data_IF_361449375274
#
_entry.id   IF_361449375274
#
_cell.length_a   1.000
_cell.length_b   1.000
_cell.length_c   1.000
_cell.angle_alpha   90.00
_cell.angle_beta   90.00
_cell.angle_gamma   90.00
#
_symmetry.space_group_name_H-M   'P 1'
#
loop_
_entity.id
_entity.type
_entity.pdbx_description
1 polymer ?
#
# COMPACT_ATOMS: atom_id res chain seq x y z
N UNK A 1 -21.87 34.84 -1.66
CA UNK A 1 -21.04 33.68 -2.84
C UNK A 1 -19.43 34.73 -3.29
N UNK A 2 -19.39 35.27 -2.47
CA UNK A 2 -17.89 36.55 -2.99
C UNK A 2 -16.71 36.12 -1.90
N UNK A 3 -17.35 35.19 -1.10
CA UNK A 3 -16.08 35.56 0.06
C UNK A 3 -14.54 34.68 0.17
N UNK A 4 -14.63 34.21 -1.39
CA UNK A 4 -12.87 33.45 -1.52
C UNK A 4 -12.14 34.34 -2.22
N UNK A 5 -12.11 35.67 -1.49
CA UNK A 5 -11.60 36.97 -2.23
C UNK A 5 -10.59 37.14 -1.33
N UNK A 6 -9.16 36.79 -2.16
CA UNK A 6 -8.04 37.45 -1.91
C UNK A 6 -7.22 36.86 -0.88
N UNK A 7 -8.21 36.70 0.99
CA UNK A 7 -7.43 36.93 2.19
C UNK A 7 -7.11 35.49 2.17
N UNK A 8 -7.82 34.50 1.56
CA UNK A 8 -7.13 32.74 1.86
C UNK A 8 -5.86 32.05 1.26
N UNK A 9 -5.77 32.97 0.35
CA UNK A 9 -4.24 32.89 -0.89
C UNK A 9 -3.43 33.49 0.06
N UNK A 10 -3.39 34.91 0.70
CA UNK A 10 -1.95 35.62 1.33
C UNK A 10 -1.58 35.00 2.53
N UNK A 11 -2.18 34.11 3.20
CA UNK A 11 -1.76 32.67 4.37
C UNK A 11 -0.67 31.78 4.39
N UNK A 12 -0.96 31.32 2.98
CA UNK A 12 0.14 30.56 2.41
C UNK A 12 0.83 30.46 1.58
N UNK A 13 2.12 31.21 2.34
CA UNK A 13 3.35 30.82 1.33
C UNK A 13 3.98 30.05 0.28
N UNK A 14 3.04 29.39 -0.50
CA UNK A 14 3.14 28.87 -1.51
C UNK A 14 2.69 28.66 -2.54
N UNK A 15 3.76 28.70 -3.84
CA UNK A 15 3.71 29.27 -5.39
C UNK A 15 2.77 28.20 -6.06
N UNK A 16 1.63 28.82 -6.55
CA UNK A 16 0.42 27.59 -7.33
C UNK A 16 0.85 27.54 -8.65
N UNK A 17 1.01 26.14 -9.45
CA UNK A 17 1.33 26.05 -10.70
C UNK A 17 0.40 25.08 -11.44
N UNK A 18 0.41 24.43 -12.20
CA UNK A 18 -0.40 23.72 -13.31
C UNK A 18 0.46 22.87 -13.99
N UNK A 19 0.29 21.47 -14.11
CA UNK A 19 0.58 20.44 -15.24
C UNK A 19 -0.92 20.37 -16.22
N UNK A 20 -0.55 21.23 -17.19
CA UNK A 20 -1.61 20.95 -18.74
C UNK A 20 -1.58 20.30 -19.30
N UNK A 21 -2.36 19.36 -19.58
CA UNK A 21 -1.99 18.34 -20.99
C UNK A 21 -2.94 18.25 -21.83
N UNK A 22 -2.34 18.41 -23.32
CA UNK A 22 -3.05 18.99 -24.57
C UNK A 22 -3.59 17.35 -25.08
N UNK A 23 -4.73 17.91 -25.78
CA UNK A 23 -5.77 16.84 -26.17
C UNK A 23 -5.66 15.60 -26.45
N UNK A 24 -5.01 14.59 -26.27
CA UNK A 24 -4.50 13.32 -26.79
C UNK A 24 -3.79 12.05 -26.46
N UNK A 25 -3.49 12.07 -25.16
CA UNK A 25 -3.69 10.90 -24.59
C UNK A 25 -3.22 10.83 -22.72
N UNK A 26 -3.64 9.69 -21.99
CA UNK A 26 -3.34 9.44 -20.51
C UNK A 26 -2.05 9.31 -20.55
N UNK A 27 -1.57 8.85 -21.27
CA UNK A 27 0.37 8.55 -21.54
C UNK A 27 1.03 10.14 -21.22
N UNK A 28 0.52 11.20 -22.00
CA UNK A 28 0.93 12.35 -22.35
C UNK A 28 1.05 13.34 -20.67
N UNK A 29 -0.23 13.04 -20.04
CA UNK A 29 -0.13 13.46 -18.65
C UNK A 29 0.95 12.89 -17.88
N UNK A 30 1.41 11.34 -18.02
CA UNK A 30 2.02 10.70 -17.31
C UNK A 30 3.33 11.09 -17.29
N UNK A 31 3.65 11.20 -18.53
CA UNK A 31 5.06 11.33 -19.03
C UNK A 31 5.35 13.36 -18.68
N UNK A 32 4.38 14.20 -18.55
CA UNK A 32 4.56 15.49 -17.93
C UNK A 32 4.86 15.19 -16.48
N UNK A 33 3.76 14.60 -15.62
CA UNK A 33 4.41 14.14 -14.72
C UNK A 33 5.38 13.83 -14.34
N UNK A 34 6.25 12.75 -15.12
CA UNK A 34 7.41 12.27 -14.98
C UNK A 34 8.50 13.25 -15.16
N UNK A 35 7.93 13.80 -16.31
CA UNK A 35 9.17 15.33 -16.42
C UNK A 35 9.47 16.37 -15.82
N UNK A 36 8.35 16.83 -14.88
CA UNK A 36 8.35 17.71 -14.06
C UNK A 36 9.45 16.91 -12.63
N UNK A 37 8.77 15.82 -12.12
CA UNK A 37 9.90 15.56 -10.97
C UNK A 37 11.11 15.18 -11.31
N UNK A 38 11.61 14.70 -12.57
CA UNK A 38 13.03 14.79 -12.95
C UNK A 38 13.60 15.88 -13.09
N UNK A 39 12.93 16.68 -14.12
CA UNK A 39 13.42 18.46 -13.81
C UNK A 39 13.84 18.79 -12.31
N UNK A 40 12.55 18.54 -10.92
CA UNK A 40 13.08 18.65 -9.98
C UNK A 40 14.50 18.21 -9.33
N UNK A 41 14.24 17.00 -9.63
CA UNK A 41 15.53 15.81 -8.96
C UNK A 41 17.24 16.41 -9.90
N UNK A 42 16.68 16.12 -11.34
CA UNK A 42 17.99 17.10 -11.63
C UNK A 42 18.57 18.45 -11.31
N UNK A 43 17.71 19.55 -10.97
CA UNK A 43 18.09 21.03 -10.13
C UNK A 43 18.56 20.80 -8.95
N UNK A 44 18.50 19.68 -8.64
CA UNK A 44 19.26 19.50 -7.17
C UNK A 44 18.30 20.38 -5.92
N UNK A 45 17.21 20.43 -6.40
CA UNK A 45 15.59 20.49 -5.47
C UNK A 45 15.39 19.77 -4.81
N UNK A 46 15.29 18.40 -5.85
CA UNK A 46 14.31 17.23 -4.93
C UNK A 46 15.47 16.40 -4.38
N UNK A 47 16.01 16.66 -3.14
CA UNK A 47 16.67 15.79 -2.30
C UNK A 47 16.27 14.20 -2.32
N UNK A 48 14.90 14.35 -1.75
CA UNK A 48 13.97 12.95 -1.76
C UNK A 48 12.56 12.83 -2.05
N UNK A 49 12.67 11.99 -2.93
CA UNK A 49 11.08 11.69 -3.46
C UNK A 49 10.38 11.43 -2.42
N UNK A 50 10.35 11.69 -1.11
CA UNK A 50 9.59 11.31 0.06
C UNK A 50 9.03 13.07 0.28
N UNK A 51 9.73 13.96 -0.32
CA UNK A 51 9.15 15.57 -0.03
C UNK A 51 7.96 15.48 -1.47
N UNK A 52 7.72 14.78 -2.13
CA UNK A 52 6.26 15.17 -2.93
C UNK A 52 5.12 14.13 -2.39
N UNK A 53 4.11 14.77 -2.41
CA UNK A 53 2.84 13.84 -2.06
C UNK A 53 1.95 14.19 -3.10
N UNK A 54 1.29 13.37 -4.08
CA UNK A 54 0.18 13.26 -4.53
C UNK A 54 -1.24 12.97 -4.10
N UNK A 55 -2.27 14.23 -4.17
CA UNK A 55 -3.16 13.90 -3.17
C UNK A 55 -4.40 13.51 -4.17
N UNK A 56 -5.34 12.67 -4.22
CA UNK A 56 -6.45 12.53 -4.46
C UNK A 56 -7.27 12.43 -3.75
N UNK A 57 -8.47 12.16 -3.99
CA UNK A 57 -9.97 11.86 -3.64
C UNK A 57 -10.35 10.64 -3.39
N UNK A 58 -9.48 9.23 -3.83
CA UNK A 58 -9.86 8.24 -4.32
C UNK A 58 -8.54 7.78 -4.38
N UNK A 59 -7.47 6.83 -4.13
CA UNK A 59 -5.95 5.68 -4.18
C UNK A 59 -6.45 4.79 -4.86
N UNK A 60 -7.76 4.18 -4.97
CA UNK A 60 -8.55 3.11 -5.33
C UNK A 60 -8.83 3.30 -7.43
N UNK A 61 -8.49 4.04 -7.65
CA UNK A 61 -9.16 4.66 -8.75
C UNK A 61 -8.27 4.58 -9.81
N UNK A 62 -8.72 3.55 -10.99
CA UNK A 62 -7.77 3.10 -12.28
C UNK A 62 -6.60 3.79 -12.85
N UNK A 63 -7.05 5.01 -12.85
CA UNK A 63 -6.06 6.09 -13.06
C UNK A 63 -5.15 6.57 -12.36
N UNK A 64 -5.50 6.25 -11.55
CA UNK A 64 -4.02 6.18 -10.09
C UNK A 64 -3.47 5.99 -10.16
N UNK A 65 -3.87 4.10 -9.56
CA UNK A 65 -3.18 3.04 -9.99
C UNK A 65 -2.33 3.03 -11.52
N UNK A 66 -2.56 4.05 -12.46
CA UNK A 66 -2.00 3.37 -13.64
C UNK A 66 -0.95 4.37 -13.59
N UNK A 67 -1.06 5.30 -12.67
CA UNK A 67 0.08 6.58 -12.85
C UNK A 67 1.31 6.12 -11.77
N UNK A 68 0.53 5.82 -10.86
CA UNK A 68 1.67 4.74 -10.01
C UNK A 68 2.71 3.60 -10.36
N UNK A 69 1.87 2.71 -11.19
CA UNK A 69 2.96 1.74 -11.88
C UNK A 69 3.66 2.45 -13.00
N UNK A 70 3.23 3.73 -13.65
CA UNK A 70 4.15 4.31 -14.71
C UNK A 70 5.32 4.68 -13.99
N UNK A 71 5.40 5.36 -13.40
CA UNK A 71 6.05 5.96 -12.01
C UNK A 71 7.43 4.87 -11.83
N UNK A 72 6.76 3.66 -11.40
CA UNK A 72 7.74 2.38 -10.30
C UNK A 72 8.31 2.19 -11.93
N UNK A 73 7.63 2.05 -13.16
CA UNK A 73 8.70 1.56 -14.34
C UNK A 73 9.28 2.40 -15.34
N UNK A 74 9.69 3.62 -14.41
CA UNK A 74 10.42 5.27 -14.55
C UNK A 74 11.49 5.04 -13.53
N UNK A 75 11.61 3.53 -12.48
CA UNK A 75 12.59 4.19 -11.31
C UNK A 75 11.92 5.04 -9.90
N UNK A 76 10.93 5.49 -10.09
CA UNK A 76 10.18 6.18 -9.29
C UNK A 76 9.24 5.51 -8.25
N UNK A 77 9.65 5.09 -6.93
CA UNK A 77 9.04 3.97 -6.07
C UNK A 77 7.88 5.04 -5.67
N UNK A 78 6.60 4.54 -5.46
CA UNK A 78 5.23 4.78 -4.99
C UNK A 78 4.68 4.11 -3.90
N UNK A 79 4.70 5.03 -2.74
CA UNK A 79 3.83 4.77 -1.47
C UNK A 79 2.65 5.08 -1.83
N UNK A 80 2.04 3.91 -1.06
CA UNK A 80 0.38 4.25 -1.71
C UNK A 80 -0.27 3.42 -0.21
N UNK A 81 -0.34 3.58 1.43
CA UNK A 81 -0.81 2.82 1.95
C UNK A 81 -2.19 2.03 1.92
N UNK A 82 -3.29 2.82 1.48
CA UNK A 82 -4.66 2.14 0.80
C UNK A 82 -4.57 2.05 -0.58
N UNK A 83 -3.68 1.80 -1.09
CA UNK A 83 -4.26 1.12 -2.54
C UNK A 83 -3.96 -0.35 -2.55
N UNK A 84 -5.01 -0.88 -2.87
CA UNK A 84 -5.01 -2.56 -2.84
C UNK A 84 -3.67 -3.22 -3.38
N UNK A 85 -2.46 -1.98 -3.52
CA UNK A 85 -1.46 -2.82 -4.59
C UNK A 85 -0.89 -4.00 -3.84
N UNK A 86 -1.20 -4.62 -3.03
CA UNK A 86 -0.03 -5.87 -1.79
C UNK A 86 -0.25 -7.02 -2.55
N UNK A 87 -1.17 -7.76 -3.40
CA UNK A 87 -1.17 -8.31 -3.96
C UNK A 87 -0.42 -8.29 -6.08
N UNK A 88 -0.43 -7.30 -6.18
CA UNK A 88 0.36 -6.87 -7.42
C UNK A 88 1.29 -6.50 -7.44
N UNK A 89 2.06 -6.50 -6.17
CA UNK A 89 3.33 -6.74 -6.19
C UNK A 89 4.27 -7.82 -6.26
N UNK A 90 5.73 -7.73 -7.13
CA UNK A 90 6.56 -8.78 -7.23
C UNK A 90 6.56 -9.99 -5.93
N UNK A 91 7.23 -9.60 -5.58
CA UNK A 91 7.80 -10.38 -4.30
C UNK A 91 6.16 -10.72 -3.61
N UNK A 92 5.31 -10.75 -3.54
CA UNK A 92 4.39 -11.28 -3.15
C UNK A 92 3.75 -11.69 -3.74
N UNK A 93 3.41 -12.14 -5.53
CA UNK A 93 3.29 -12.61 -6.63
C UNK A 93 4.28 -14.42 -6.46
N UNK A 94 5.63 -14.08 -6.72
CA UNK A 94 6.92 -14.64 -6.30
C UNK A 94 6.34 -15.77 -5.37
N UNK A 95 6.30 -15.20 -3.80
CA UNK A 95 6.30 -16.18 -2.81
C UNK A 95 4.50 -17.03 -2.71
N UNK A 96 3.60 -16.25 -3.40
CA UNK A 96 2.53 -17.05 -3.39
C UNK A 96 2.50 -17.95 -4.31
N UNK A 97 3.05 -17.69 -5.44
CA UNK A 97 3.45 -18.62 -7.08
C UNK A 97 4.44 -19.58 -6.33
N UNK A 98 5.52 -19.66 -5.59
CA UNK A 98 6.27 -20.65 -5.48
C UNK A 98 5.80 -21.43 -3.97
N UNK A 99 4.95 -20.62 -3.04
CA UNK A 99 4.13 -21.75 -2.20
C UNK A 99 3.19 -22.58 -3.14
N UNK A 100 2.49 -22.01 -3.89
CA UNK A 100 1.29 -22.76 -4.80
C UNK A 100 2.32 -23.91 -5.46
N UNK A 101 3.34 -23.74 -5.82
CA UNK A 101 3.78 -24.83 -6.58
C UNK A 101 4.38 -26.08 -5.60
N UNK A 102 4.42 -25.69 -4.25
CA UNK A 102 4.45 -26.66 -3.23
C UNK A 102 3.23 -27.52 -3.22
N UNK A 103 2.34 -27.35 -3.49
CA UNK A 103 0.85 -28.20 -3.48
C UNK A 103 0.41 -28.41 -4.94
N UNK A 104 1.13 -29.69 -5.94
CA UNK A 104 0.85 -30.15 -6.75
C UNK A 104 -0.66 -30.52 -7.35
N UNK A 105 -1.18 -31.05 -6.26
CA UNK A 105 -2.68 -31.49 -6.49
C UNK A 105 -3.73 -30.03 -6.58
N UNK A 106 -3.25 -28.88 -5.59
CA UNK A 106 -3.86 -27.89 -5.98
C UNK A 106 -3.57 -26.80 -7.55
N UNK A 107 -2.43 -26.87 -7.76
CA UNK A 107 -2.50 -26.18 -9.16
C UNK A 107 -2.86 -27.02 -10.10
N UNK A 108 -2.75 -28.31 -10.52
CA UNK A 108 -3.72 -28.91 -11.16
C UNK A 108 -4.93 -29.26 -11.34
N UNK A 109 -5.49 -29.11 -10.38
CA UNK A 109 -6.78 -28.47 -10.25
C UNK A 109 -7.61 -26.81 -10.37
N UNK A 110 -6.66 -26.21 -10.09
CA UNK A 110 -6.02 -24.91 -10.81
C UNK A 110 -6.38 -24.54 -12.39
N UNK A 111 -5.41 -25.27 -12.80
CA UNK A 111 -4.87 -25.59 -14.03
C UNK A 111 -6.26 -25.96 -15.11
N UNK A 112 -6.85 -27.02 -14.69
CA UNK A 112 -8.37 -27.57 -14.82
C UNK A 112 -9.13 -26.44 -14.51
N UNK A 113 -9.16 -25.69 -13.81
CA UNK A 113 -10.50 -24.72 -13.78
C UNK A 113 -11.82 -25.09 -12.80
N UNK A 114 -11.45 -25.78 -12.02
CA UNK A 114 -12.26 -27.13 -11.05
C UNK A 114 -12.65 -26.68 -9.73
N UNK A 115 -12.42 -24.76 -9.66
CA UNK A 115 -12.63 -24.66 -8.20
C UNK A 115 -14.42 -23.63 -8.98
N UNK A 116 -15.29 -24.07 -8.33
CA UNK A 116 -16.59 -23.34 -8.53
C UNK A 116 -16.34 -22.06 -7.54
N UNK A 117 -16.05 -21.80 -6.75
CA UNK A 117 -15.69 -20.59 -6.27
C UNK A 117 -14.30 -19.02 -6.78
N UNK A 118 -13.77 -19.71 -7.62
CA UNK A 118 -13.11 -18.73 -8.34
C UNK A 118 -13.70 -18.25 -9.34
N UNK A 119 -13.44 -16.88 -9.92
CA UNK A 119 -13.60 -15.85 -10.71
C UNK A 119 -12.76 -15.97 -11.86
N UNK A 120 -13.00 -15.33 -13.11
CA UNK A 120 -12.17 -15.40 -14.20
C UNK A 120 -10.91 -14.79 -13.78
N UNK A 121 -10.83 -13.48 -12.83
CA UNK A 121 -9.58 -13.07 -12.33
C UNK A 121 -8.85 -13.38 -11.16
N UNK A 122 -9.75 -14.43 -10.97
CA UNK A 122 -8.44 -15.16 -9.73
C UNK A 122 -8.09 -16.25 -10.17
N UNK A 123 -8.66 -16.82 -11.30
CA UNK A 123 -7.37 -18.32 -11.99
C UNK A 123 -6.52 -17.46 -12.77
N UNK A 124 -6.97 -15.93 -13.48
CA UNK A 124 -6.02 -15.15 -14.11
C UNK A 124 -4.93 -14.74 -13.00
N UNK A 125 -4.83 -14.15 -11.57
CA UNK A 125 -4.02 -13.54 -11.01
C UNK A 125 -3.38 -14.87 -10.72
N UNK A 126 -4.08 -15.94 -10.01
CA UNK A 126 -3.20 -17.40 -9.26
C UNK A 126 -2.02 -18.10 -10.73
N UNK A 127 -2.65 -18.04 -11.92
CA UNK A 127 -1.93 -18.35 -12.87
C UNK A 127 -0.78 -17.48 -12.96
N UNK A 128 -0.71 -15.71 -13.07
CA UNK A 128 0.36 -14.90 -13.12
C UNK A 128 1.60 -15.14 -11.95
N UNK A 129 1.14 -15.58 -10.76
CA UNK A 129 1.84 -15.99 -9.55
C UNK A 129 2.40 -17.25 -9.87
N UNK A 130 2.16 -17.90 -11.14
CA UNK A 130 2.27 -19.66 -11.23
C UNK A 130 3.95 -19.24 -12.15
N UNK A 131 3.44 -18.71 -13.06
CA UNK A 131 4.09 -18.17 -14.24
C UNK A 131 5.53 -17.47 -13.64
N UNK A 132 4.88 -16.31 -12.85
CA UNK A 132 6.18 -15.63 -12.36
C UNK A 132 6.94 -16.56 -11.29
N UNK A 133 6.66 -17.79 -10.29
CA UNK A 133 7.40 -18.26 -9.73
C UNK A 133 8.30 -19.67 -10.69
N UNK A 134 7.59 -20.04 -11.98
CA UNK A 134 8.48 -20.81 -12.64
C UNK A 134 9.49 -20.63 -13.47
N UNK A 135 9.14 -19.34 -14.23
CA UNK A 135 10.38 -18.28 -14.49
C UNK A 135 11.17 -18.16 -13.91
N UNK A 136 11.32 -17.60 -12.58
CA UNK A 136 12.13 -17.52 -11.25
C UNK A 136 12.88 -18.61 -10.89
N UNK A 137 12.15 -19.50 -10.79
CA UNK A 137 12.96 -20.98 -10.31
C UNK A 137 13.51 -21.65 -11.20
N UNK A 138 13.71 -22.03 -12.68
CA UNK A 138 13.84 -22.54 -13.74
C UNK A 138 15.31 -21.83 -14.28
N UNK A 139 15.24 -20.87 -13.38
CA UNK A 139 17.06 -20.01 -14.20
C UNK A 139 18.36 -20.94 -13.49
N UNK A 140 19.27 -21.02 -14.02
CA UNK A 140 20.42 -21.51 -13.56
C UNK A 140 21.02 -21.34 -11.95
N UNK A 141 20.54 -20.04 -12.24
CA UNK A 141 21.25 -19.59 -10.19
C UNK A 141 20.04 -19.79 -9.04
N UNK A 142 19.06 -20.34 -9.60
CA UNK A 142 17.98 -20.97 -8.68
C UNK A 142 17.88 -22.08 -8.65
N UNK A 143 18.26 -23.29 -8.80
CA UNK A 143 18.75 -24.86 -8.30
C UNK A 143 18.34 -25.56 -7.28
N UNK A 144 18.72 -24.17 -6.03
CA UNK A 144 18.14 -24.82 -4.77
C UNK A 144 16.79 -24.16 -5.00
N UNK A 145 16.29 -23.67 -4.68
CA UNK A 145 15.14 -23.56 -4.41
C UNK A 145 14.17 -24.01 -5.49
N UNK A 146 14.23 -24.55 -6.48
CA UNK A 146 13.75 -25.59 -7.26
C UNK A 146 13.74 -26.84 -6.70
N UNK A 147 14.89 -27.46 -5.99
CA UNK A 147 14.79 -28.65 -5.53
C UNK A 147 14.20 -28.24 -4.31
N UNK A 148 14.10 -27.57 -3.47
CA UNK A 148 13.15 -27.26 -2.25
C UNK A 148 12.38 -27.20 -3.21
N UNK A 149 11.58 -26.85 -3.66
CA UNK A 149 9.97 -26.79 -4.12
C UNK A 149 9.59 -28.08 -4.40
N UNK A 150 10.52 -28.66 -5.22
CA UNK A 150 10.22 -30.59 -5.67
C UNK A 150 9.89 -30.96 -4.79
N UNK A 151 11.05 -30.88 -3.76
CA UNK A 151 10.59 -31.58 -2.40
C UNK A 151 9.63 -31.90 -1.44
N UNK A 152 9.16 -30.25 -1.73
CA UNK A 152 8.10 -30.34 -0.82
C UNK A 152 6.58 -30.40 -1.33
N UNK A 153 7.12 -30.49 -2.70
CA UNK A 153 5.38 -30.81 -3.85
C UNK A 153 5.25 -32.42 -3.62
N UNK A 154 6.40 -33.16 -3.86
CA UNK A 154 6.79 -34.57 -3.35
C UNK A 154 5.86 -35.17 -2.05
N UNK A 155 6.71 -34.58 -1.39
CA UNK A 155 6.51 -35.29 0.12
C UNK A 155 4.76 -34.67 0.11
N UNK A 156 3.78 -33.47 -0.03
CA UNK A 156 2.69 -33.12 0.53
C UNK A 156 1.94 -34.01 -0.84
N UNK A 157 2.36 -33.75 -2.45
CA UNK A 157 1.58 -34.96 -3.42
C UNK A 157 1.54 -36.38 -2.10
N UNK A 158 2.16 -36.51 -1.59
CA UNK A 158 1.98 -38.58 -1.03
C UNK A 158 1.63 -38.20 0.37
N UNK A 159 1.45 -37.37 1.23
CA UNK A 159 1.37 -36.98 3.06
C UNK A 159 0.33 -38.24 3.09
N UNK A 160 0.59 -38.99 4.03
CA UNK A 160 -0.60 -39.58 4.71
C UNK A 160 -0.28 -39.42 6.23
N UNK A 161 0.74 -39.17 6.41
CA UNK A 161 0.64 -38.60 7.84
C UNK A 161 1.01 -37.50 8.59
N UNK A 162 1.88 -36.70 9.60
CA UNK A 162 1.20 -35.72 9.83
C UNK A 162 2.91 -34.77 9.17
N UNK A 163 2.85 -33.51 9.31
CA UNK A 163 4.21 -32.75 9.18
C UNK A 163 5.14 -32.04 10.50
N UNK A 164 6.07 -31.77 10.53
CA UNK A 164 6.26 -31.12 11.62
C UNK A 164 5.88 -28.80 11.75
N UNK A 165 5.44 -29.14 10.20
CA UNK A 165 5.57 -27.38 9.71
C UNK A 165 4.07 -27.61 9.24
N UNK A 166 3.64 -26.36 9.23
CA UNK A 166 2.55 -25.46 8.37
C UNK A 166 2.82 -24.49 7.34
N UNK A 167 2.01 -23.76 7.02
CA UNK A 167 2.67 -22.89 5.71
C UNK A 167 3.63 -21.95 6.46
N UNK A 168 3.07 -21.05 7.21
CA UNK A 168 4.51 -19.80 7.54
C UNK A 168 5.51 -20.53 8.08
N UNK A 169 5.60 -22.30 8.10
CA UNK A 169 6.87 -22.96 8.11
C UNK A 169 7.37 -22.95 6.94
N UNK A 170 7.14 -23.12 6.08
CA UNK A 170 7.35 -23.17 4.82
C UNK A 170 7.67 -21.96 4.32
N UNK A 171 6.83 -20.39 4.43
CA UNK A 171 7.40 -19.81 4.09
C UNK A 171 8.95 -19.04 4.47
N UNK A 172 8.84 -18.89 5.88
CA UNK A 172 10.23 -18.90 6.28
C UNK A 172 11.28 -19.60 5.91
N UNK A 173 10.74 -20.70 5.64
CA UNK A 173 12.05 -21.63 4.53
C UNK A 173 12.53 -21.23 3.48
N UNK A 174 11.25 -20.36 2.16
CA UNK A 174 10.95 -20.09 1.06
C UNK A 174 12.01 -18.58 1.25
N UNK A 175 12.17 -18.12 2.12
CA UNK A 175 12.62 -16.74 2.43
C UNK A 175 13.88 -16.96 2.44
N UNK A 176 14.62 -18.03 2.71
CA UNK A 176 15.73 -18.28 2.85
C UNK A 176 16.59 -18.11 1.34
N UNK A 177 15.80 -18.24 0.60
CA UNK A 177 16.09 -18.47 -0.72
C UNK A 177 15.89 -16.86 -1.30
N UNK A 178 17.10 -16.52 -2.18
CA UNK A 178 16.59 -15.50 -3.33
C UNK A 178 15.67 -15.50 -4.09
N UNK A 179 14.76 -14.77 -4.71
CA UNK A 179 15.51 -12.78 -4.15
C UNK A 179 14.84 -12.53 -2.73
N UNK A 180 14.19 -13.53 -2.08
CA UNK A 180 13.66 -12.82 -0.92
C UNK A 180 14.80 -12.45 0.25
N UNK A 181 15.88 -13.83 0.18
CA UNK A 181 16.92 -13.72 0.94
C UNK A 181 17.49 -12.31 1.18
N UNK A 182 17.73 -11.65 -0.31
CA UNK A 182 18.11 -10.12 -0.48
C UNK A 182 17.74 -9.96 0.07
N UNK A 183 15.80 -9.48 -0.32
CA UNK A 183 14.58 -8.29 0.12
C UNK A 183 15.24 -8.22 1.77
N UNK A 184 15.31 -9.61 2.51
CA UNK A 184 15.25 -9.44 3.67
C UNK A 184 16.80 -8.65 4.60
N UNK A 185 17.89 -9.23 3.69
CA UNK A 185 19.38 -8.67 4.48
C UNK A 185 19.30 -7.04 3.93
N UNK A 186 18.32 -6.14 4.11
CA UNK A 186 18.23 -4.99 4.00
C UNK A 186 19.06 -4.42 4.89
N UNK A 187 20.04 -3.30 4.92
CA UNK A 187 21.06 -2.83 5.87
C UNK A 187 20.15 -1.28 6.19
N UNK A 188 19.30 -1.50 7.39
CA UNK A 188 18.88 -0.06 7.79
C UNK A 188 19.57 0.81 8.31
N UNK A 189 20.93 0.77 8.49
CA UNK A 189 22.05 1.30 9.03
C UNK A 189 22.78 2.77 7.82
N UNK A 190 22.92 2.18 6.59
CA UNK A 190 23.22 2.77 5.38
C UNK A 190 22.89 4.02 4.79
N UNK A 191 21.62 4.35 5.56
CA UNK A 191 20.62 5.45 4.85
C UNK A 191 19.22 4.93 4.69
N UNK A 192 18.35 5.58 3.80
CA UNK A 192 17.27 5.42 3.01
C UNK A 192 16.99 4.06 2.03
N UNK A 193 16.78 2.59 2.48
CA UNK A 193 16.73 1.98 1.79
C UNK A 193 14.95 1.77 1.96
N UNK A 194 14.74 1.27 1.06
CA UNK A 194 13.33 1.09 0.72
C UNK A 194 12.94 -0.36 1.09
N UNK A 195 12.10 -0.15 2.36
CA UNK A 195 11.79 -1.55 3.03
C UNK A 195 10.51 -2.12 3.07
N UNK A 196 9.66 -1.04 1.63
CA UNK A 196 8.51 -1.87 1.52
C UNK A 196 8.34 -3.38 0.96
N UNK A 197 9.24 -4.12 0.08
CA UNK A 197 9.38 -5.16 -0.44
C UNK A 197 9.36 -5.85 1.42
N UNK A 198 10.44 -5.70 2.44
CA UNK A 198 10.24 -6.50 3.69
C UNK A 198 9.43 -6.60 4.33
N UNK A 199 8.50 -5.55 4.15
CA UNK A 199 7.61 -4.63 5.02
C UNK A 199 6.31 -6.10 4.52
N UNK A 200 5.96 -5.91 3.25
CA UNK A 200 4.91 -6.59 2.59
C UNK A 200 5.13 -8.32 2.57
N UNK A 201 6.43 -8.67 2.60
CA UNK A 201 6.74 -10.31 3.00
C UNK A 201 6.33 -10.23 4.77
N UNK A 202 6.65 -9.48 5.18
CA UNK A 202 5.88 -9.10 6.76
C UNK A 202 4.76 -9.44 7.20
N UNK A 203 3.54 -8.71 6.32
CA UNK A 203 2.31 -8.54 6.17
C UNK A 203 2.14 -9.96 5.66
N UNK A 204 2.29 -10.62 4.87
CA UNK A 204 2.29 -11.69 4.05
C UNK A 204 2.23 -13.01 5.26
N UNK A 205 3.59 -12.82 6.02
CA UNK A 205 3.21 -13.90 7.20
C UNK A 205 2.57 -13.85 8.35
N UNK A 206 1.73 -12.53 8.73
CA UNK A 206 1.23 -12.26 9.77
C UNK A 206 -0.78 -12.63 8.59
N UNK A 207 -0.67 -12.32 7.67
CA UNK A 207 -1.78 -13.11 6.88
C UNK A 207 -2.10 -14.59 6.81
N UNK A 208 -0.77 -15.27 6.73
CA UNK A 208 -1.23 -16.29 6.82
C UNK A 208 -1.24 -17.25 8.16
N UNK A 209 -0.48 -16.33 8.81
CA UNK A 209 0.01 -17.03 10.70
C UNK A 209 -1.99 -16.85 11.30
N UNK A 210 -2.25 -15.98 10.66
CA UNK A 210 -3.95 -15.82 10.96
C UNK A 210 -4.72 -16.91 10.67
N UNK A 211 -4.48 -17.04 8.93
CA UNK A 211 -4.82 -18.36 8.68
C UNK A 211 -4.94 -19.45 8.91
N UNK A 212 -3.59 -19.89 9.69
CA UNK A 212 -3.07 -20.89 10.60
C UNK A 212 -4.17 -20.95 11.98
N UNK A 213 -4.41 -19.69 12.51
CA UNK A 213 -4.97 -19.32 13.77
C UNK A 213 -6.52 -19.85 13.42
N UNK A 214 -7.25 -19.16 12.41
CA UNK A 214 -8.24 -19.19 12.55
C UNK A 214 -8.76 -20.78 12.29
N UNK A 215 -8.02 -21.24 11.07
CA UNK A 215 -8.41 -22.82 10.42
C UNK A 215 -7.74 -23.78 11.64
N UNK A 216 -6.93 -23.65 12.31
CA UNK A 216 -6.18 -24.48 13.45
C UNK A 216 -5.62 -25.41 13.07
N UNK A 217 -4.50 -24.62 11.62
CA UNK A 217 -3.17 -25.66 11.23
C UNK A 217 -2.39 -25.30 11.63
N UNK A 218 -1.95 -26.12 12.55
CA UNK A 218 -0.55 -26.31 12.94
C UNK A 218 0.64 -26.88 12.37
N UNK A 219 0.49 -27.90 11.57
CA UNK A 219 0.67 -28.76 11.35
C UNK A 219 0.29 -29.39 9.76
N UNK A 220 0.67 -29.65 8.82
CA UNK A 220 0.10 -30.77 7.59
C UNK A 220 0.06 -32.27 8.02
N UNK A 221 -1.73 -32.21 7.70
CA UNK A 221 -2.12 -33.45 8.09
C UNK A 221 -2.35 -34.49 6.47
N UNK A 222 -2.28 -35.77 6.00
CA UNK A 222 -2.79 -36.02 4.78
C UNK A 222 -4.00 -35.94 4.47
N UNK A 223 -5.00 -35.93 5.45
CA UNK A 223 -6.38 -35.91 5.37
C UNK A 223 -6.74 -34.81 5.26
N UNK A 224 -5.96 -33.70 5.72
CA UNK A 224 -6.80 -32.47 5.49
C UNK A 224 -6.12 -31.32 4.57
N UNK A 225 -4.51 -31.70 4.20
CA UNK A 225 -4.07 -30.73 3.39
C UNK A 225 -4.58 -30.43 2.54
N UNK A 226 -5.02 -31.18 1.43
CA UNK A 226 -6.10 -30.66 0.47
C UNK A 226 -7.10 -29.71 0.50
N UNK A 227 -7.72 -29.94 1.61
CA UNK A 227 -8.57 -29.14 1.82
C UNK A 227 -8.55 -27.96 2.32
N UNK A 228 -6.97 -27.56 3.60
CA UNK A 228 -6.83 -26.86 3.73
C UNK A 228 -5.99 -25.58 2.73
N UNK A 229 -5.22 -26.12 1.81
CA UNK A 229 -4.92 -25.25 0.24
C UNK A 229 -6.08 -24.91 -0.11
N UNK A 230 -7.37 -25.55 -0.26
CA UNK A 230 -8.20 -24.43 -1.18
C UNK A 230 -9.19 -23.83 -0.50
N UNK A 231 -8.72 -24.42 0.93
CA UNK A 231 -9.13 -22.67 1.96
C UNK A 231 -8.86 -21.92 2.27
N UNK A 232 -7.31 -21.75 2.70
CA UNK A 232 -6.50 -20.67 2.22
C UNK A 232 -6.34 -19.99 0.75
N UNK A 233 -6.13 -20.83 -0.19
CA UNK A 233 -6.07 -19.64 -1.62
C UNK A 233 -7.75 -19.54 -2.20
N UNK A 234 -8.70 -20.48 -2.37
CA UNK A 234 -9.65 -19.96 -2.78
C UNK A 234 -10.93 -19.42 -1.77
N UNK A 235 -10.66 -19.07 -0.07
CA UNK A 235 -11.64 -18.59 0.21
C UNK A 235 -10.82 -17.08 0.78
N UNK A 236 -10.01 -17.95 1.65
CA UNK A 236 -9.28 -16.79 2.85
C UNK A 236 -8.42 -15.74 1.83
N UNK A 237 -7.67 -16.13 1.10
CA UNK A 237 -6.70 -15.30 0.90
C UNK A 237 -7.97 -14.51 -0.52
N UNK A 238 -8.28 -15.32 -1.57
CA UNK A 238 -9.34 -14.52 -2.13
C UNK A 238 -10.23 -13.42 -2.03
N UNK A 239 -10.90 -13.67 -0.87
CA UNK A 239 -11.51 -12.74 0.14
C UNK A 239 -10.63 -11.84 0.09
N UNK A 240 -9.52 -11.71 0.78
CA UNK A 240 -8.08 -10.51 1.17
C UNK A 240 -8.64 -10.11 -0.17
N UNK A 241 -8.50 -10.35 -1.85
CA UNK A 241 -7.98 -10.05 -2.50
C UNK A 241 -9.05 -9.20 -2.97
N UNK A 242 -10.26 -9.73 -2.94
CA UNK A 242 -11.47 -9.23 -3.43
C UNK A 242 -11.64 -7.85 -2.19
N UNK A 243 -11.30 -7.86 -1.43
CA UNK A 243 -11.57 -6.82 -0.37
C UNK A 243 -10.54 -5.91 -0.60
N UNK A 244 -9.37 -6.23 -0.99
CA UNK A 244 -8.18 -5.24 -1.02
C UNK A 244 -7.64 -5.24 0.64
N UNK A 245 -6.21 -5.65 0.49
CA UNK A 245 -5.29 -5.38 1.42
C UNK A 245 -4.34 -4.09 1.03
N UNK A 246 -4.27 -2.84 2.08
CA UNK A 246 -3.14 -2.24 2.19
C UNK A 246 -1.67 -2.49 2.34
N UNK A 247 -1.01 -2.16 1.95
CA UNK A 247 0.20 -2.71 1.73
C UNK A 247 0.67 -1.76 3.23
N UNK A 248 1.55 -2.50 3.85
CA UNK A 248 2.06 -1.62 5.04
C UNK A 248 1.74 -0.57 5.27
N UNK A 249 0.96 -0.11 6.49
CA UNK A 249 0.60 1.08 7.16
C UNK A 249 1.67 1.04 8.36
N UNK A 250 2.73 1.79 7.90
CA UNK A 250 3.76 2.65 9.15
C UNK A 250 2.48 3.67 9.49
N UNK A 251 2.56 3.99 11.20
CA UNK A 251 1.88 4.20 11.70
C UNK A 251 3.21 5.76 11.47
N UNK A 252 4.29 5.82 11.01
CA UNK A 252 5.07 6.79 9.92
C UNK A 252 3.97 7.47 9.51
N UNK A 253 3.96 8.58 9.81
CA UNK A 253 3.01 9.84 9.12
C UNK A 253 3.50 10.19 7.43
N UNK A 254 5.00 9.62 7.02
CA UNK A 254 5.32 10.19 5.75
C UNK A 254 5.95 8.98 4.87
N UNK A 255 5.56 8.82 3.17
CA UNK A 255 6.58 8.18 2.90
C UNK A 255 7.83 7.32 2.88
N UNK A 256 8.17 6.40 3.33
CA UNK A 256 9.94 5.91 3.06
C UNK A 256 10.91 6.87 2.01
N UNK A 257 11.72 7.06 2.64
CA UNK A 257 12.62 8.19 1.79
C UNK A 257 12.95 7.55 0.53
N UNK A 258 12.96 7.60 -0.94
CA UNK A 258 12.87 6.94 -1.96
C UNK A 258 11.59 7.01 -3.05
N UNK A 259 10.78 6.97 -1.86
CA UNK A 259 8.94 6.90 -2.60
C UNK A 259 8.61 8.50 -2.61
N UNK A 260 7.80 8.28 -3.79
CA UNK A 260 6.51 9.74 -3.66
C UNK A 260 5.33 9.45 -3.16
N UNK A 261 4.88 9.94 -2.37
CA UNK A 261 3.27 9.19 -1.51
C UNK A 261 2.27 9.76 -2.40
N UNK A 262 1.39 8.50 -2.27
CA UNK A 262 0.20 8.84 -2.90
C UNK A 262 -0.77 8.69 -1.87
N UNK A 263 -1.40 9.35 -1.72
CA UNK A 263 -2.48 9.67 -0.53
C UNK A 263 -4.18 9.89 -0.75
N UNK A 264 -4.46 9.33 0.16
CA UNK A 264 -6.35 10.69 0.02
C UNK A 264 -6.17 11.59 0.42
N UNK A 265 -6.95 12.57 0.24
CA UNK A 265 -6.93 13.86 0.92
C UNK A 265 -7.20 13.70 2.63
N UNK A 266 -8.29 12.78 2.79
CA UNK A 266 -8.31 12.56 4.23
C UNK A 266 -6.86 12.04 4.91
N UNK A 267 -6.52 11.11 4.16
CA UNK A 267 -5.35 10.16 5.01
C UNK A 267 -4.18 11.46 5.35
N UNK A 268 -4.24 12.60 4.01
CA UNK A 268 -3.01 13.87 4.53
C UNK A 268 -3.14 14.95 5.65
N UNK A 269 -4.31 14.41 6.33
CA UNK A 269 -4.73 15.65 7.25
C UNK A 269 -3.80 14.93 8.67
N UNK A 270 -3.03 16.54 9.00
CA UNK A 270 -1.60 16.53 10.18
C UNK A 270 -0.99 16.41 9.22
N UNK A 271 -0.49 16.01 7.65
CA UNK A 271 0.74 15.96 7.47
C UNK A 271 0.70 17.24 6.89
N UNK A 272 2.44 17.73 6.36
CA UNK A 272 2.72 19.05 5.58
C UNK A 272 3.83 18.14 4.91
N UNK A 273 3.95 18.53 3.64
CA UNK A 273 5.02 18.32 2.46
C UNK A 273 5.23 19.27 1.64
N UNK A 274 6.95 19.27 1.39
CA UNK A 274 7.39 20.37 0.70
C UNK A 274 6.49 20.55 -0.76
N UNK A 275 6.34 19.79 -1.42
CA UNK A 275 5.83 19.84 -2.79
C UNK A 275 4.50 18.95 -2.70
N UNK A 276 3.19 19.39 -3.20
CA UNK A 276 2.11 19.01 -3.01
C UNK A 276 1.61 18.73 -4.66
N UNK A 277 1.26 17.44 -5.02
CA UNK A 277 0.08 17.32 -6.33
C UNK A 277 -1.30 17.34 -5.78
N UNK A 278 -1.94 17.82 -6.24
CA UNK A 278 -3.55 17.85 -6.14
C UNK A 278 -4.19 17.63 -7.71
N UNK A 279 -4.96 16.15 -7.70
CA UNK A 279 -5.19 15.84 -8.30
C UNK A 279 -6.74 15.86 -8.06
N UNK A 280 -8.19 15.40 -8.74
CA UNK A 280 -9.15 15.55 -8.93
C UNK A 280 -10.07 17.07 -9.07
N UNK A 281 -9.55 17.62 -9.40
CA UNK A 281 -9.98 19.09 -9.54
C UNK A 281 -11.43 19.30 -10.33
N UNK A 282 -11.89 17.96 -11.06
CA UNK A 282 -13.40 17.86 -11.51
C UNK A 282 -14.35 17.64 -10.95
N UNK A 283 -13.97 17.04 -9.29
CA UNK A 283 -14.96 16.88 -8.53
C UNK A 283 -15.94 18.04 -8.51
N UNK A 284 -17.05 17.66 -8.43
CA UNK A 284 -18.36 18.35 -7.87
C UNK A 284 -18.55 17.89 -6.49
N UNK A 285 -19.47 18.88 -5.33
CA UNK A 285 -19.80 18.54 -4.14
C UNK A 285 -21.14 17.41 -4.44
N UNK A 286 -20.78 17.09 -3.69
CA UNK A 286 -21.91 15.50 -3.98
C UNK A 286 -22.74 15.04 -2.14
N UNK A 287 -23.45 14.75 -1.65
CA UNK A 287 -24.39 14.67 -1.29
C UNK A 287 -23.51 13.06 -0.76
N UNK A 288 -23.02 13.28 0.98
CA UNK A 288 -22.38 12.14 1.20
C UNK A 288 -23.11 11.11 2.54
N UNK A 289 -23.96 11.85 3.07
CA UNK A 289 -25.07 11.20 3.91
C UNK A 289 -26.36 10.61 3.21
N UNK A 290 -26.80 9.63 3.72
CA UNK A 290 -28.19 8.69 3.47
C UNK A 290 -29.36 9.72 3.92
N UNK A 291 -30.92 9.79 3.29
CA UNK A 291 -31.40 10.41 3.38
C UNK A 291 -32.14 10.01 4.87
N UNK A 292 -32.04 8.91 5.33
CA UNK A 292 -32.55 7.56 6.21
C UNK A 292 -31.66 8.38 7.42
N UNK A 293 -30.80 8.44 7.54
CA UNK A 293 -29.58 9.53 8.48
C UNK A 293 -30.60 10.86 8.47
N UNK A 294 -30.67 11.98 8.15
CA UNK A 294 -31.45 12.85 8.06
C UNK A 294 -32.88 12.94 8.76
N UNK A 295 -33.60 11.79 8.39
CA UNK A 295 -34.73 11.46 8.76
C UNK A 295 -34.84 11.14 10.68
N UNK A 296 -33.81 10.20 11.01
CA UNK A 296 -33.25 10.17 12.41
C UNK A 296 -32.63 10.95 13.19
N UNK A 297 -31.84 12.20 12.52
CA UNK A 297 -31.77 13.36 13.32
C UNK A 297 -32.39 14.21 13.30
N UNK A 298 -33.21 14.50 12.25
CA UNK A 298 -34.70 14.87 12.52
C UNK A 298 -35.82 15.21 13.55
N UNK A 299 -36.16 13.28 13.37
CA UNK A 299 -36.53 12.83 14.34
C UNK A 299 -36.53 12.57 15.72
N UNK A 300 -35.19 12.23 16.36
CA UNK A 300 -34.55 12.08 17.40
C UNK A 300 -33.07 12.77 17.97
N UNK A 301 -33.01 13.67 17.24
CA UNK A 301 -32.21 14.39 17.68
C UNK A 301 -32.97 15.85 17.81
N UNK A 302 -33.25 16.48 18.67
CA UNK A 302 -33.93 18.11 18.86
C UNK A 302 -32.99 19.38 18.87
N UNK A 303 -31.62 18.94 18.34
CA UNK A 303 -30.60 20.01 18.03
C UNK A 303 -30.58 20.30 16.55
N UNK A 304 -30.75 22.09 16.70
CA UNK A 304 -30.06 22.48 14.99
C UNK A 304 -29.51 22.01 14.29
N UNK A 305 -29.27 21.75 13.38
CA UNK A 305 -28.23 21.61 12.96
C UNK A 305 -27.02 22.18 12.74
N UNK A 306 -25.56 21.97 12.81
CA UNK A 306 -24.33 22.92 13.05
C UNK A 306 -24.38 24.05 11.64
N UNK A 307 -24.73 23.26 10.82
CA UNK A 307 -25.13 23.72 8.97
C UNK A 307 -26.11 23.54 8.53
N UNK A 308 -26.56 24.32 7.78
CA UNK A 308 -27.72 24.01 7.08
C UNK A 308 -27.82 22.76 6.10
N UNK A 309 -28.59 21.82 6.05
CA UNK A 309 -28.83 20.56 5.90
C UNK A 309 -28.50 20.66 3.82
N UNK A 310 -28.80 21.59 3.39
CA UNK A 310 -28.86 21.83 2.03
C UNK A 310 -27.65 21.85 1.62
N UNK A 311 -26.70 22.92 2.46
CA UNK A 311 -25.47 23.66 2.34
C UNK A 311 -24.30 22.59 2.80
N UNK A 312 -24.07 21.50 3.89
CA UNK A 312 -23.21 20.67 4.09
C UNK A 312 -22.27 20.29 2.82
N UNK A 313 -22.89 19.32 1.94
CA UNK A 313 -22.25 19.27 0.47
C UNK A 313 -21.25 20.13 0.54
N UNK A 314 -21.45 21.21 0.23
CA UNK A 314 -20.53 22.57 -0.52
C UNK A 314 -19.89 22.86 1.02
N UNK A 315 -20.11 22.94 1.92
CA UNK A 315 -19.21 22.95 2.88
C UNK A 315 -18.22 21.61 3.09
N UNK A 316 -18.52 20.14 3.66
CA UNK A 316 -17.56 19.39 3.40
C UNK A 316 -16.94 19.19 1.66
N UNK A 317 -17.37 19.74 0.86
CA UNK A 317 -16.18 19.93 -0.86
C UNK A 317 -15.19 20.82 -0.61
N UNK A 318 -15.72 22.37 -0.08
CA UNK A 318 -14.48 23.17 0.66
C UNK A 318 -13.33 22.54 1.63
N UNK A 319 -14.31 22.33 2.69
CA UNK A 319 -13.19 21.10 3.60
C UNK A 319 -12.31 20.82 3.28
N UNK A 320 -12.44 19.57 2.48
CA UNK A 320 -11.46 18.67 1.82
C UNK A 320 -10.64 19.36 0.62
N UNK A 321 -10.69 19.98 0.08
CA UNK A 321 -9.79 20.75 -0.96
C UNK A 321 -9.21 21.91 -0.11
N UNK A 322 -9.76 22.41 1.15
CA UNK A 322 -8.78 23.12 2.34
C UNK A 322 -7.78 22.11 2.56
N UNK A 323 -8.08 21.48 3.09
CA UNK A 323 -7.15 20.44 3.48
C UNK A 323 -5.82 19.86 2.70
N UNK A 324 -6.45 20.08 1.13
CA UNK A 324 -5.49 19.31 0.54
C UNK A 324 -4.49 20.06 0.06
N UNK A 325 -5.19 21.57 0.07
CA UNK A 325 -4.43 22.83 -0.53
C UNK A 325 -3.10 22.96 0.46
N UNK A 326 -3.75 22.53 1.87
CA UNK A 326 -3.11 23.58 2.97
C UNK A 326 -2.06 21.96 3.35
N UNK A 327 -1.60 21.37 2.17
CA UNK A 327 -0.73 20.22 3.13
C UNK A 327 0.39 20.79 2.19
N UNK A 328 0.40 21.60 0.99
CA UNK A 328 2.12 22.36 0.61
C UNK A 328 2.69 23.23 1.51
N UNK A 329 3.89 23.04 2.03
CA UNK A 329 4.92 23.80 2.71
C UNK A 329 5.49 25.04 1.90
N UNK A 330 5.58 24.28 0.69
CA UNK A 330 6.32 25.55 -0.32
C UNK A 330 5.63 25.68 -1.78
N UNK A 331 5.42 23.93 -2.63
CA UNK A 331 4.72 24.50 -3.71
C UNK A 331 3.95 23.23 -3.46
N UNK A 332 2.89 23.60 -4.29
CA UNK A 332 1.39 23.46 -4.80
C UNK A 332 0.74 23.26 -6.24
N UNK A 333 0.92 21.82 -6.68
CA UNK A 333 0.66 21.87 -7.98
C UNK A 333 -0.41 21.44 -8.24
N UNK A 334 -1.81 22.47 -8.73
CA UNK A 334 -2.75 21.55 -9.33
C UNK A 334 -2.93 21.28 -11.02
N UNK A 335 -3.01 19.70 -10.92
CA UNK A 335 -3.07 19.13 -12.02
C UNK A 335 -4.80 18.43 -12.62
N UNK A 336 -4.74 18.49 -13.65
CA UNK A 336 -6.26 18.22 -13.87
C UNK A 336 -5.98 17.72 -15.78
N UNK A 337 -6.20 16.29 -16.11
CA UNK A 337 -6.62 15.91 -16.97
C UNK A 337 -7.37 16.67 -18.13
N UNK A 338 -7.54 17.10 -18.80
CA UNK A 338 -8.12 18.21 -19.80
C UNK A 338 -9.39 17.60 -20.84
N UNK A 339 -8.52 16.20 -21.29
CA UNK A 339 -9.24 15.68 -22.28
C UNK A 339 -10.89 14.83 -21.51
N UNK A 340 -10.65 14.67 -20.44
CA UNK A 340 -11.34 13.53 -19.99
C UNK A 340 -12.52 14.04 -18.48
N UNK A 341 -11.55 14.64 -18.33
CA UNK A 341 -11.92 15.59 -17.13
C UNK A 341 -11.67 16.96 -16.42
N UNK A 342 -12.05 18.08 -17.21
CA UNK A 342 -11.63 19.76 -17.16
C UNK A 342 -11.86 19.73 -15.82
N UNK A 343 -11.26 20.70 -15.22
CA UNK A 343 -11.46 21.56 -13.70
C UNK A 343 -13.55 21.99 -13.78
N UNK A 344 -13.84 21.39 -12.65
CA UNK A 344 -14.86 21.79 -12.87
C UNK A 344 -15.55 23.36 -12.27
N UNK A 345 -16.87 23.73 -12.42
CA UNK A 345 -16.61 25.39 -12.17
C UNK A 345 -16.01 26.24 -10.49
N UNK A 346 -16.11 24.91 -9.90
CA UNK A 346 -15.43 25.71 -8.88
C UNK A 346 -14.08 25.81 -8.97
N UNK A 347 -13.19 25.15 -9.37
CA UNK A 347 -11.90 25.30 -9.79
C UNK A 347 -11.31 26.20 -10.73
N UNK A 348 -11.89 26.07 -11.93
CA UNK A 348 -11.93 26.58 -13.50
C UNK A 348 -11.12 27.90 -13.26
N UNK A 349 -11.97 29.11 -12.24
CA UNK A 349 -11.26 30.68 -12.34
C UNK A 349 -9.72 30.45 -11.75
N UNK A 350 -9.45 29.62 -10.39
CA UNK A 350 -8.70 29.20 -10.24
C UNK A 350 -7.28 28.74 -11.18
N UNK A 351 -7.78 27.43 -12.18
CA UNK A 351 -6.84 27.09 -12.89
C UNK A 351 -6.49 27.78 -14.31
N UNK A 352 -7.49 29.10 -14.61
CA UNK A 352 -7.17 29.54 -15.52
C UNK A 352 -6.14 31.04 -15.25
N UNK A 353 -6.36 31.39 -14.09
CA UNK A 353 -5.35 32.34 -13.13
C UNK A 353 -4.23 31.79 -12.57
N UNK A 354 -3.96 30.64 -12.98
CA UNK A 354 -2.69 30.34 -11.81
C UNK A 354 -1.62 30.16 -13.44
N UNK A 355 -0.35 30.58 -13.23
CA UNK A 355 0.75 29.67 -13.71
C UNK A 355 1.03 28.46 -14.28
N UNK A 356 1.19 28.13 -15.28
CA UNK A 356 1.36 26.83 -16.23
C UNK A 356 3.07 26.07 -15.48
N UNK A 357 3.33 25.28 -15.24
CA UNK A 357 4.90 24.88 -15.26
C UNK A 357 5.50 24.65 -16.49
N UNK A 358 4.90 24.44 -17.49
CA UNK A 358 5.44 24.44 -18.63
C UNK A 358 5.49 25.58 -19.02
N UNK A 359 5.56 27.12 -18.53
CA UNK A 359 5.88 28.31 -18.49
C UNK A 359 7.45 28.57 -18.87
N UNK A 360 7.86 29.88 -19.47
CA UNK A 360 9.12 30.03 -19.36
C UNK A 360 9.47 30.93 -18.28
N UNK A 361 8.33 31.61 -17.88
CA UNK A 361 7.96 32.52 -16.29
C UNK A 361 8.41 31.61 -14.83
N UNK A 362 8.62 30.07 -15.30
CA UNK A 362 8.39 29.48 -14.01
C UNK A 362 9.88 28.92 -13.87
N UNK A 363 10.24 29.46 -12.76
CA UNK A 363 11.90 29.30 -12.18
C UNK A 363 12.07 28.70 -10.97
N UNK A 364 12.45 27.52 -11.56
CA UNK A 364 12.43 26.24 -10.26
C UNK A 364 13.85 27.16 -8.93
N UNK A 365 14.71 28.18 -9.48
CA UNK A 365 15.91 28.46 -8.52
C UNK A 365 15.38 28.86 -7.56
N UNK A 366 13.76 29.63 -7.79
CA UNK A 366 13.16 30.44 -6.60
C UNK A 366 13.17 29.42 -5.20
N UNK A 367 12.92 28.57 -5.46
CA UNK A 367 12.37 27.09 -4.71
C UNK A 367 13.37 26.42 -4.04
N UNK A 368 13.37 26.54 -2.28
CA UNK A 368 14.12 25.96 -1.25
C UNK A 368 13.04 24.66 -0.79
N UNK A 369 13.92 23.59 -1.18
CA UNK A 369 12.82 22.40 -0.31
C UNK A 369 13.40 21.71 1.29
N UNK A 370 12.36 21.90 1.99
CA UNK A 370 13.30 21.05 3.05
C UNK A 370 12.86 20.07 3.29
N UNK A 371 13.90 19.15 3.92
CA UNK A 371 13.61 17.45 4.04
C UNK A 371 12.79 17.04 4.50
N UNK A 372 11.76 16.31 4.67
CA UNK A 372 10.75 15.99 5.24
C UNK A 372 11.46 15.28 6.88
N UNK A 373 11.04 15.64 7.65
CA UNK A 373 11.08 15.60 9.18
C UNK A 373 11.13 13.52 9.15
N UNK A 374 12.57 13.43 9.43
CA UNK A 374 12.61 11.69 9.84
C UNK A 374 11.88 11.30 10.59
N UNK A 375 10.54 11.37 10.70
CA UNK A 375 9.46 11.01 11.42
C UNK A 375 9.75 9.43 12.22
N UNK A 376 9.74 9.53 13.46
CA UNK A 376 9.26 8.27 14.36
C UNK A 376 10.39 7.07 14.45
N UNK A 377 11.62 7.77 15.31
CA UNK A 377 12.26 7.28 16.23
C UNK A 377 11.34 7.10 17.43
N UNK A 378 11.20 5.35 17.65
CA UNK A 378 10.30 5.21 18.72
C UNK A 378 10.76 5.46 20.14
N UNK A 379 10.04 6.32 20.47
CA UNK A 379 10.86 7.52 22.18
C UNK A 379 10.11 6.57 23.18
N UNK A 380 9.54 5.42 23.32
CA UNK A 380 9.43 4.67 24.65
C UNK A 380 9.25 3.07 24.43
N UNK A 381 10.22 2.64 25.08
CA UNK A 381 10.58 0.83 24.94
C UNK A 381 10.20 0.20 26.53
N UNK A 382 9.37 -0.66 26.12
CA UNK A 382 9.16 -1.92 27.49
C UNK A 382 10.56 -2.61 27.29
N UNK A 383 10.72 -2.77 28.81
CA UNK A 383 12.16 -3.43 29.27
C UNK A 383 11.67 -4.98 28.80
N UNK A 384 10.64 -5.25 28.82
CA UNK A 384 10.48 -6.71 28.58
C UNK A 384 10.44 -7.11 26.99
N UNK A 385 9.62 -6.89 26.39
CA UNK A 385 9.08 -6.65 25.42
C UNK A 385 10.08 -5.96 23.66
N UNK A 386 10.66 -5.15 24.16
CA UNK A 386 12.19 -4.47 23.39
C UNK A 386 13.00 -4.73 24.34
N UNK A 387 13.82 -4.14 25.08
CA UNK A 387 15.32 -4.11 25.59
C UNK A 387 15.41 -5.87 25.81
N UNK A 388 15.14 -6.63 26.82
CA UNK A 388 15.07 -8.16 26.53
C UNK A 388 15.43 -8.90 25.17
N UNK A 389 14.33 -8.45 24.52
CA UNK A 389 14.50 -9.42 22.89
C UNK A 389 16.06 -8.87 22.29
N UNK A 390 16.01 -7.71 22.37
CA UNK A 390 17.28 -6.94 21.87
C UNK A 390 18.32 -7.59 22.19
N UNK A 391 18.72 -7.62 23.53
CA UNK A 391 19.59 -7.61 23.95
C UNK A 391 19.76 -9.41 24.30
N UNK A 392 18.82 -10.59 23.62
CA UNK A 392 18.54 -11.59 23.24
C UNK A 392 19.41 -12.17 22.17
N UNK A 393 18.98 -11.12 21.35
CA UNK A 393 18.81 -11.19 19.97
C UNK A 393 18.00 -10.37 18.96
N UNK A 394 19.77 -9.08 18.92
CA UNK A 394 19.11 -7.78 17.76
C UNK A 394 18.29 -8.50 16.37
N UNK A 395 18.86 -9.58 16.03
CA UNK A 395 18.10 -10.21 14.71
C UNK A 395 16.60 -10.18 14.74
N UNK A 396 16.57 -10.95 15.71
CA UNK A 396 14.88 -11.09 16.01
C UNK A 396 14.23 -9.84 16.77
N UNK A 397 14.76 -9.20 17.47
CA UNK A 397 14.23 -7.56 17.29
C UNK A 397 13.72 -7.03 16.10
N UNK A 398 14.72 -7.06 14.95
CA UNK A 398 14.83 -6.58 13.73
C UNK A 398 13.59 -7.03 13.31
N UNK A 399 13.57 -8.46 13.30
CA UNK A 399 12.36 -8.69 12.46
C UNK A 399 11.13 -8.80 13.33
N UNK A 400 10.86 -8.85 14.60
CA UNK A 400 9.61 -9.22 15.33
C UNK A 400 9.40 -7.88 15.53
N UNK A 401 9.84 -7.69 15.72
CA UNK A 401 9.34 -5.91 16.68
C UNK A 401 9.43 -4.56 15.87
N UNK A 402 10.39 -4.45 14.68
CA UNK A 402 10.68 -3.75 13.70
C UNK A 402 9.97 -3.66 12.41
N UNK A 403 10.05 -4.83 11.92
CA UNK A 403 9.60 -5.45 10.58
C UNK A 403 8.17 -5.98 10.67
N UNK A 404 7.73 -6.68 12.39
CA UNK A 404 6.66 -7.35 12.34
C UNK A 404 6.18 -8.22 11.61
N UNK A 405 7.27 -9.20 11.43
CA UNK A 405 7.59 -10.15 10.92
C UNK A 405 6.19 -11.52 12.08
N UNK A 406 5.26 -11.99 11.62
CA UNK A 406 4.93 -13.33 12.92
C UNK A 406 5.73 -13.62 12.90
N UNK A 407 5.62 -14.35 14.22
CA UNK A 407 6.68 -15.92 15.09
C UNK A 407 5.95 -17.15 14.20
N UNK A 408 6.48 -18.11 13.97
CA UNK A 408 6.33 -19.40 13.85
C UNK A 408 5.96 -19.96 15.36
N UNK A 409 4.36 -20.40 15.15
CA UNK A 409 4.08 -20.98 16.94
C UNK A 409 4.97 -22.02 16.68
N UNK A 410 5.20 -22.35 18.05
CA UNK A 410 5.73 -23.64 19.07
C UNK A 410 4.93 -24.44 19.66
N UNK A 411 4.40 -25.23 19.41
CA UNK A 411 3.61 -26.81 20.94
C UNK A 411 3.85 -25.63 21.77
N UNK A 412 5.27 -25.40 22.38
CA UNK A 412 5.26 -24.84 23.81
C UNK A 412 4.60 -23.91 24.18
N UNK A 413 4.70 -22.91 23.09
CA UNK A 413 3.91 -21.83 23.78
C UNK A 413 2.29 -21.71 23.20
N UNK A 414 1.87 -22.42 22.52
CA UNK A 414 0.28 -23.06 22.27
C UNK A 414 0.12 -23.69 23.69
N UNK A 415 0.73 -24.26 24.08
CA UNK A 415 0.27 -25.37 26.20
C UNK A 415 0.55 -24.18 27.06
N UNK A 416 1.37 -23.11 26.62
CA UNK A 416 1.81 -21.88 27.68
C UNK A 416 0.33 -21.04 27.89
N UNK A 417 -0.36 -20.93 26.35
CA UNK A 417 -1.20 -19.93 26.17
C UNK A 417 -2.75 -20.84 26.83
N UNK A 418 -2.88 -21.97 26.35
CA UNK A 418 -3.84 -22.64 26.98
C UNK A 418 -3.77 -22.71 28.47
N UNK A 419 -2.73 -22.75 29.35
CA UNK A 419 -2.70 -23.30 30.46
C UNK A 419 -3.15 -21.68 31.01
N UNK A 420 -2.93 -20.64 30.65
CA UNK A 420 -2.91 -19.71 31.00
C UNK A 420 -4.59 -19.14 30.72
N UNK A 421 -5.11 -19.14 29.51
CA UNK A 421 -6.63 -19.02 29.07
C UNK A 421 -7.44 -20.02 30.28
N UNK A 422 -7.26 -21.05 30.47
CA UNK A 422 -7.68 -22.16 31.70
C UNK A 422 -7.49 -21.49 32.77
N UNK A 423 -6.51 -20.61 33.23
CA UNK A 423 -6.65 -20.94 34.65
C UNK A 423 -7.45 -19.17 34.67
N UNK A 424 -7.00 -18.46 33.74
CA UNK A 424 -7.90 -17.10 33.88
C UNK A 424 -9.76 -17.08 33.51
N UNK A 425 -10.20 -18.08 33.02
CA UNK A 425 -11.43 -18.47 33.22
C UNK A 425 -11.82 -19.40 34.53
#
# INVERSE_FOLDING_TARGET
>A
MRFFNRSVVLLICCTFFLVSCSKDDEDEWHEKILGFIKELKESGKLTDYNQLAFLFSSVKHQRVTALANFLERNGINVYSPRSDMFFKRDEIKLALGCLMLMFPKYVMKLEKQEFDFLQVEHYRYYRECIVAANEYVTRADNKELLQFIRKHGKVHAGLTGTTDYAYSGLLYKLFMFRPFSDILDTDMSVGVVDIRPTRNLALLTQIIGKFEYLHRVDVFNGSYIDRNTELLFNLYLKLLYDGGISEYEDEAEYAPSGCVSFLTIHQSKGMEFPIVLVDSLSNVPRKTYKDLMTEVEEKYFHRPAFEPYDQTKYFDFWRLYYTAFSRAQNLLVLTCDENKRTPSQYFRDIYDEIQSVDSDEFDLSEFSFQSVKKVNLKNSFSFTSHITVYETCALQYKFYKELEFMPVRQNAMMFGTLVHETIED
#
